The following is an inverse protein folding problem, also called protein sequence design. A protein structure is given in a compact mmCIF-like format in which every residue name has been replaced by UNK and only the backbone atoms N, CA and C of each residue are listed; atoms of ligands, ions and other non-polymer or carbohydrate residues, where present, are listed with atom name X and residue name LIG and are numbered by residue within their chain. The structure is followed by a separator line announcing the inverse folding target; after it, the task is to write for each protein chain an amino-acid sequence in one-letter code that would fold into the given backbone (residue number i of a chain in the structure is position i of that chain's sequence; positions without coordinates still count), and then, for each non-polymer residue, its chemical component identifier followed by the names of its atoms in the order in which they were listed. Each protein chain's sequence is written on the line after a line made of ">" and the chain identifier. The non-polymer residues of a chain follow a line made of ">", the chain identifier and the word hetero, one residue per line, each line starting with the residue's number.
data_IF_794957374774
#
_entry.id   IF_794957374774
#
_cell.length_a   1.000
_cell.length_b   1.000
_cell.length_c   1.000
_cell.angle_alpha   90.00
_cell.angle_beta   90.00
_cell.angle_gamma   90.00
#
_symmetry.space_group_name_H-M   'P 1'
#
loop_
_entity.id
_entity.type
_entity.pdbx_description
1 polymer ?
#
# COMPACT_ATOMS: atom_id res chain seq x y z
N UNK A 1 -0.66 2.88 2.63
CA UNK A 1 0.31 4.17 2.50
C UNK A 1 -1.01 4.95 2.68
N UNK A 2 -0.91 6.67 2.35
CA UNK A 2 -1.88 7.32 2.26
C UNK A 2 -0.96 8.63 0.96
N UNK A 3 -2.32 9.08 0.68
CA UNK A 3 -1.81 9.94 -0.28
C UNK A 3 -1.57 11.37 0.34
N UNK A 4 -0.84 11.83 -0.39
CA UNK A 4 0.16 13.50 -0.04
C UNK A 4 -0.27 14.16 -1.36
N UNK A 5 -1.52 15.01 -0.70
CA UNK A 5 -1.96 16.28 -2.46
C UNK A 5 -2.53 15.06 -3.31
N UNK A 6 -3.77 15.70 -4.25
CA UNK A 6 -4.06 14.92 -5.70
C UNK A 6 -4.22 15.59 -6.71
N UNK A 7 -4.37 14.91 -7.61
CA UNK A 7 -4.65 15.72 -9.17
C UNK A 7 -3.25 16.25 -9.30
N UNK A 8 -3.15 17.44 -9.63
CA UNK A 8 -1.72 18.37 -10.18
C UNK A 8 -0.98 18.49 -8.78
N UNK A 9 -1.85 18.45 -7.97
CA UNK A 9 -1.14 18.87 -5.93
C UNK A 9 -0.98 17.43 -5.54
N UNK A 10 -0.33 15.93 -6.45
CA UNK A 10 0.17 14.91 -5.62
C UNK A 10 1.09 15.04 -5.33
N UNK A 11 1.92 14.92 -4.70
CA UNK A 11 3.10 14.51 -4.05
C UNK A 11 3.92 13.79 -3.95
N UNK A 12 3.38 12.56 -3.58
CA UNK A 12 3.84 11.04 -3.47
C UNK A 12 2.96 10.59 -2.40
N UNK A 13 3.30 9.64 -1.56
CA UNK A 13 1.99 9.01 -0.33
C UNK A 13 3.59 8.62 0.40
N UNK A 14 2.47 8.39 2.21
CA UNK A 14 3.17 8.62 3.41
C UNK A 14 2.75 6.90 3.66
N UNK A 15 4.13 6.12 3.76
CA UNK A 15 3.95 4.92 3.74
C UNK A 15 4.15 4.82 5.24
N UNK A 16 3.00 4.59 5.99
CA UNK A 16 3.07 4.66 7.56
C UNK A 16 3.21 2.91 8.15
N UNK A 17 3.67 2.51 7.90
CA UNK A 17 4.14 0.92 8.06
C UNK A 17 5.74 0.99 8.57
N UNK A 18 6.74 1.87 7.31
CA UNK A 18 7.71 2.47 6.67
C UNK A 18 8.10 3.76 7.69
N UNK A 19 7.70 4.57 7.68
CA UNK A 19 7.29 5.85 8.19
C UNK A 19 8.35 6.68 7.49
N UNK A 20 7.62 6.74 6.10
CA UNK A 20 8.41 7.24 4.71
C UNK A 20 7.63 8.10 4.40
N UNK A 21 8.24 9.22 3.56
CA UNK A 21 7.33 9.36 2.37
C UNK A 21 8.39 9.08 0.74
N UNK A 22 7.17 8.74 0.39
CA UNK A 22 7.30 8.20 -1.14
C UNK A 22 7.26 9.64 -2.16
N UNK A 23 8.79 10.07 -2.47
CA UNK A 23 7.87 11.82 -3.31
C UNK A 23 7.89 10.89 -4.89
N UNK A 24 6.74 11.78 -5.55
CA UNK A 24 6.16 11.49 -6.89
C UNK A 24 7.21 12.63 -7.83
N UNK A 25 7.76 12.03 -8.64
CA UNK A 25 8.61 12.33 -9.71
C UNK A 25 7.81 12.21 -10.88
N UNK A 26 6.82 13.46 -11.57
CA UNK A 26 6.40 13.30 -12.80
C UNK A 26 7.33 13.29 -14.22
N UNK A 27 8.97 13.87 -14.11
CA UNK A 27 9.34 14.09 -15.21
C UNK A 27 10.42 12.69 -15.91
N UNK A 28 9.83 11.65 -14.99
CA UNK A 28 10.31 10.08 -15.73
C UNK A 28 9.47 9.51 -16.13
N UNK A 29 7.81 9.87 -16.01
CA UNK A 29 6.67 8.79 -16.47
C UNK A 29 7.04 7.14 -16.21
N UNK A 30 7.28 7.18 -14.57
CA UNK A 30 7.31 5.81 -14.43
C UNK A 30 8.79 4.88 -14.58
N UNK A 31 9.12 5.38 -15.03
CA UNK A 31 10.73 4.56 -15.48
C UNK A 31 11.85 5.00 -14.47
N UNK A 32 11.64 5.72 -13.40
CA UNK A 32 12.68 5.61 -11.78
C UNK A 32 11.59 5.16 -10.77
N UNK A 33 13.13 4.89 -10.16
CA UNK A 33 12.27 3.98 -8.62
C UNK A 33 11.72 5.75 -7.78
N UNK A 34 10.81 5.75 -7.59
CA UNK A 34 10.27 6.94 -6.81
C UNK A 34 11.59 7.66 -5.72
N UNK A 35 11.68 8.84 -5.35
CA UNK A 35 13.07 9.15 -4.13
C UNK A 35 11.88 9.14 -2.71
N UNK A 36 12.60 8.33 -2.36
CA UNK A 36 12.21 7.56 -1.19
C UNK A 36 13.18 8.57 0.16
N UNK A 37 11.83 8.86 0.65
CA UNK A 37 12.69 10.19 1.84
C UNK A 37 11.93 9.27 3.59
N UNK A 38 13.03 9.00 4.48
CA UNK A 38 12.60 7.86 5.14
C UNK A 38 12.73 9.43 6.86
N UNK A 39 12.02 9.20 7.39
CA UNK A 39 11.86 10.26 9.11
C UNK A 39 10.26 10.47 9.28
N UNK A 40 10.44 11.17 11.14
CA UNK A 40 9.14 11.37 11.28
C UNK A 40 8.19 12.35 10.10
N UNK A 41 7.25 12.11 9.80
CA UNK A 41 6.44 13.45 8.79
C UNK A 41 6.05 14.04 9.88
N UNK A 42 6.67 14.90 10.63
CA UNK A 42 6.69 16.30 11.65
C UNK A 42 7.95 17.05 11.31
N UNK A 43 8.72 16.01 11.14
CA UNK A 43 10.43 16.95 10.59
C UNK A 43 10.13 18.01 9.64
N UNK A 44 11.38 19.14 10.17
CA UNK A 44 10.86 20.57 8.82
C UNK A 44 11.37 20.07 7.47
N UNK A 45 11.94 19.01 7.14
CA UNK A 45 12.38 18.92 6.12
C UNK A 45 10.91 17.92 5.05
N UNK A 46 9.80 17.49 5.78
CA UNK A 46 9.40 17.18 4.99
C UNK A 46 8.30 18.37 4.64
N UNK A 47 8.25 19.61 5.58
CA UNK A 47 7.58 20.79 5.16
C UNK A 47 8.11 21.46 3.93
N UNK A 48 9.49 21.43 3.92
CA UNK A 48 10.34 21.99 3.39
C UNK A 48 10.14 21.54 1.62
N UNK A 49 10.04 20.07 1.77
CA UNK A 49 9.81 19.06 0.63
C UNK A 49 8.21 19.49 0.07
N UNK A 50 7.21 19.56 0.87
CA UNK A 50 5.87 19.19 0.33
C UNK A 50 5.15 20.43 0.27
N UNK A 51 5.73 21.34 1.19
CA UNK A 51 4.86 22.90 1.52
C UNK A 51 3.93 22.73 2.69
N UNK A 52 4.14 23.76 3.58
CA UNK A 52 3.05 24.07 4.26
C UNK A 52 1.84 23.33 4.69
N UNK A 53 0.86 24.32 3.45
CA UNK A 53 -0.35 23.42 3.36
C UNK A 53 -0.41 21.76 3.42
N UNK A 54 0.32 21.49 2.36
CA UNK A 54 0.15 20.33 2.39
C UNK A 54 0.73 19.02 3.43
N UNK A 55 1.98 19.65 4.10
CA UNK A 55 2.60 18.99 5.41
C UNK A 55 1.69 18.69 6.56
N UNK A 56 0.94 20.17 6.49
CA UNK A 56 0.34 20.12 8.08
C UNK A 56 -1.15 19.62 7.73
N UNK A 57 -1.61 19.34 6.40
CA UNK A 57 -2.83 18.28 6.26
C UNK A 57 -2.46 17.06 6.07
N UNK A 58 -1.41 16.44 5.85
CA UNK A 58 -0.65 15.31 6.16
C UNK A 58 -0.36 14.74 7.64
N UNK A 59 -0.03 15.71 8.37
CA UNK A 59 -0.21 15.72 9.52
C UNK A 59 -1.64 15.48 10.79
N UNK A 60 -2.67 16.59 10.10
CA UNK A 60 -4.41 16.01 10.40
C UNK A 60 -4.49 14.68 9.98
N UNK A 61 -4.25 14.54 8.72
CA UNK A 61 -4.45 12.83 7.98
C UNK A 61 -4.12 11.84 8.80
N UNK A 62 -2.77 11.81 9.22
CA UNK A 62 -2.26 10.63 10.06
C UNK A 62 -2.93 10.91 11.46
N UNK A 63 -2.92 11.80 12.51
CA UNK A 63 -3.89 11.94 13.69
C UNK A 63 -5.28 11.58 13.51
N UNK A 64 -5.99 11.76 12.43
CA UNK A 64 -7.30 10.96 12.44
C UNK A 64 -7.20 9.74 12.23
N UNK A 65 -6.03 9.10 10.64
CA UNK A 65 -6.02 7.43 10.82
C UNK A 65 -5.34 6.97 12.13
N UNK A 66 -4.81 7.36 13.19
CA UNK A 66 -4.27 6.97 14.73
C UNK A 66 -5.81 6.68 15.34
N UNK A 67 -6.33 7.46 15.26
CA UNK A 67 -7.20 7.99 16.16
C UNK A 67 -9.02 6.20 16.05
N UNK A 68 -8.65 6.85 14.22
CA UNK A 68 -10.38 6.09 13.91
C UNK A 68 -10.03 5.06 12.14
N UNK A 69 -8.54 4.83 12.43
CA UNK A 69 -8.01 3.54 11.57
C UNK A 69 -8.02 2.70 11.84
N UNK A 70 -8.51 1.67 10.76
CA UNK A 70 -8.19 0.09 11.15
C UNK A 70 -6.74 -0.19 11.49
N UNK A 71 -5.95 -0.59 12.91
CA UNK A 71 -4.53 -1.26 12.47
C UNK A 71 -4.57 -2.49 11.65
N UNK A 72 -3.46 -3.03 10.92
CA UNK A 72 -3.25 -3.96 10.01
C UNK A 72 -3.15 -5.34 11.08
N UNK A 73 -4.32 -5.89 10.23
CA UNK A 73 -4.06 -7.17 11.24
C UNK A 73 -4.05 -8.78 10.31
N UNK A 74 -2.93 -9.32 9.60
CA UNK A 74 -2.98 -9.91 8.59
C UNK A 74 -4.51 -11.34 8.50
N UNK A 75 -4.72 -11.52 10.05
CA UNK A 75 -5.43 -12.62 9.81
C UNK A 75 -6.89 -12.03 9.81
N UNK A 76 -7.33 -11.07 10.01
CA UNK A 76 -8.07 -9.99 9.22
C UNK A 76 -8.43 -9.71 8.22
N UNK A 77 -7.64 -9.58 7.46
CA UNK A 77 -7.39 -9.42 5.86
C UNK A 77 -7.08 -10.46 5.19
N UNK A 78 -6.73 -11.99 5.82
CA UNK A 78 -6.76 -13.11 5.20
C UNK A 78 -8.19 -13.92 5.49
N UNK A 79 -8.95 -13.61 6.48
CA UNK A 79 -10.67 -13.65 6.30
C UNK A 79 -11.53 -12.78 5.85
N UNK A 80 -10.71 -11.68 4.67
CA UNK A 80 -11.58 -10.75 4.08
C UNK A 80 -12.85 -9.83 5.33
N UNK A 81 -12.31 -9.67 6.56
CA UNK A 81 -12.93 -8.65 7.57
C UNK A 81 -12.05 -7.30 7.37
N UNK A 82 -10.47 -7.33 7.27
CA UNK A 82 -10.11 -6.04 6.54
C UNK A 82 -9.70 -5.98 5.32
N UNK A 83 -9.47 -4.80 4.54
CA UNK A 83 -9.02 -4.88 3.61
C UNK A 83 -7.78 -3.73 3.58
N UNK A 84 -6.50 -3.89 3.22
CA UNK A 84 -5.72 -2.96 3.17
C UNK A 84 -5.92 -1.98 1.68
N UNK A 85 -5.37 -0.88 2.43
CA UNK A 85 -6.12 0.02 1.08
C UNK A 85 -4.33 0.53 0.61
N UNK A 86 -4.29 0.86 -0.44
CA UNK A 86 -2.85 1.43 -1.44
C UNK A 86 -3.29 2.97 -2.18
N UNK A 87 -2.89 3.56 -1.89
CA UNK A 87 -2.56 4.85 -3.12
C UNK A 87 -1.39 4.69 -3.67
N UNK A 88 -1.98 5.22 -5.31
CA UNK A 88 -0.75 5.61 -6.38
C UNK A 88 -1.52 5.63 -7.62
N UNK A 89 -0.49 5.53 -8.02
CA UNK A 89 -0.86 5.74 -9.70
C UNK A 89 0.08 5.12 -10.94
N UNK A 90 -1.19 3.78 -11.04
CA UNK A 90 -0.92 2.50 -12.31
C UNK A 90 -0.33 3.38 -13.67
N UNK A 91 -0.94 4.99 -14.02
CA UNK A 91 -0.88 5.33 -15.11
C UNK A 91 0.72 5.99 -15.28
N UNK A 92 1.28 6.40 -14.26
CA UNK A 92 2.98 6.97 -13.94
C UNK A 92 3.74 5.76 -13.35
N UNK A 93 3.09 4.34 -13.15
CA UNK A 93 3.47 3.37 -12.66
C UNK A 93 4.30 3.95 -11.27
N UNK A 94 3.43 4.98 -10.46
CA UNK A 94 4.31 5.19 -9.15
C UNK A 94 3.36 3.85 -7.95
N UNK A 95 4.20 3.86 -6.92
CA UNK A 95 3.56 3.10 -5.85
C UNK A 95 2.91 1.83 -6.48
N UNK A 96 3.26 0.88 -7.53
CA UNK A 96 2.87 -0.41 -8.00
C UNK A 96 3.89 -1.33 -7.27
N UNK A 97 5.47 -1.10 -7.24
CA UNK A 97 6.11 -1.79 -6.86
C UNK A 97 6.12 -2.09 -5.34
N UNK A 98 6.12 -1.05 -4.18
CA UNK A 98 5.46 -1.32 -2.70
C UNK A 98 4.15 -1.98 -2.47
N UNK A 99 3.15 -1.45 -3.65
CA UNK A 99 1.90 -2.75 -3.77
C UNK A 99 1.98 -4.09 -3.79
N UNK A 100 2.95 -4.28 -4.96
CA UNK A 100 3.50 -5.94 -5.28
C UNK A 100 4.25 -6.51 -3.75
N UNK A 101 5.17 -5.69 -3.67
CA UNK A 101 5.77 -6.19 -2.44
C UNK A 101 4.60 -6.27 -0.89
N UNK A 102 4.11 -5.91 -0.29
CA UNK A 102 2.98 -5.80 -0.01
C UNK A 102 2.16 -7.11 -0.46
N UNK A 103 1.40 -6.98 -1.25
CA UNK A 103 0.77 -8.07 -1.82
C UNK A 103 1.06 -9.46 -1.68
N UNK A 104 2.49 -9.87 -1.95
CA UNK A 104 3.33 -10.50 -2.35
C UNK A 104 3.06 -11.17 -0.29
N UNK A 105 3.23 -10.28 0.29
CA UNK A 105 3.04 -10.53 1.92
C UNK A 105 1.46 -11.17 2.63
N UNK A 106 0.75 -10.44 2.07
CA UNK A 106 -0.83 -10.47 2.53
C UNK A 106 -1.58 -11.53 1.72
N UNK A 107 -0.61 -12.22 1.14
CA UNK A 107 -1.71 -13.14 0.01
C UNK A 107 -1.21 -14.37 0.84
N UNK A 108 -2.31 -15.75 0.71
CA UNK A 108 -2.18 -16.88 0.62
C UNK A 108 -1.55 -17.89 -0.58
N UNK A 109 -0.92 -18.70 -0.41
CA UNK A 109 -1.03 -19.84 -1.54
C UNK A 109 -2.13 -20.68 -1.87
N UNK A 110 -2.30 -20.93 -3.05
CA UNK A 110 -3.35 -21.63 -3.16
C UNK A 110 -4.23 -22.85 -1.92
N UNK A 111 -5.41 -22.56 -1.98
CA UNK A 111 -6.12 -23.07 -0.93
C UNK A 111 -6.82 -24.55 -1.34
N UNK A 112 -7.24 -25.15 -0.36
CA UNK A 112 -7.87 -26.30 -0.71
C UNK A 112 -9.02 -25.99 -1.28
N UNK A 113 -9.73 -26.95 -2.13
CA UNK A 113 -11.12 -26.66 -2.78
C UNK A 113 -12.05 -27.99 -3.08
N UNK A 114 -13.20 -27.46 -2.23
CA UNK A 114 -14.36 -28.42 -1.83
C UNK A 114 -14.71 -28.94 -3.37
N UNK A 115 -14.83 -30.32 -3.08
CA UNK A 115 -15.61 -30.90 -4.52
C UNK A 115 -16.66 -32.26 -3.48
N UNK A 116 -16.92 -32.70 -4.47
CA UNK A 116 -18.31 -33.65 -4.06
C UNK A 116 -17.61 -35.08 -3.39
N UNK A 117 -16.09 -35.39 -3.57
CA UNK A 117 -15.38 -35.89 -3.16
C UNK A 117 -14.54 -35.80 -1.58
N UNK A 118 -15.16 -34.25 -1.05
CA UNK A 118 -14.15 -33.86 -0.33
C UNK A 118 -13.29 -32.92 -0.60
N UNK A 119 -12.70 -32.45 0.36
CA UNK A 119 -11.35 -31.20 -0.12
C UNK A 119 -10.01 -31.28 -0.77
N UNK A 120 -10.00 -31.13 -1.80
CA UNK A 120 -9.11 -30.99 -2.69
C UNK A 120 -7.43 -30.23 -2.36
N UNK A 121 -6.51 -31.07 -1.72
CA UNK A 121 -5.40 -30.37 -1.39
C UNK A 121 -4.62 -29.83 -2.62
N UNK A 122 -4.01 -28.36 -2.40
CA UNK A 122 -3.18 -28.23 -3.46
C UNK A 122 -2.30 -28.24 -3.69
N UNK A 123 -1.13 -29.09 -2.92
CA UNK A 123 -0.18 -30.03 -2.75
C UNK A 123 0.30 -31.08 -3.57
N UNK A 124 -1.63 -31.83 -3.32
CA UNK A 124 -1.42 -33.12 -3.90
C UNK A 124 -0.64 -33.16 -5.07
N UNK A 125 -0.10 -34.42 -5.55
CA UNK A 125 0.90 -34.99 -7.07
C UNK A 125 -0.13 -35.02 -8.05
N UNK A 126 -1.36 -35.51 -7.68
CA UNK A 126 -2.15 -35.65 -9.07
C UNK A 126 -2.95 -34.20 -9.27
N UNK A 127 -2.90 -33.94 -10.95
CA UNK A 127 -3.75 -32.79 -11.23
C UNK A 127 -5.45 -32.96 -11.54
N UNK A 128 -5.77 -31.41 -11.07
CA UNK A 128 -6.93 -31.30 -10.82
C UNK A 128 -7.10 -29.82 -11.19
N UNK A 129 -8.44 -29.72 -11.66
CA UNK A 129 -8.81 -28.11 -11.98
C UNK A 129 -10.49 -27.76 -12.26
N UNK A 130 -10.88 -26.62 -12.62
CA UNK A 130 -12.58 -26.68 -13.14
C UNK A 130 -12.35 -25.33 -13.83
N UNK A 131 -13.50 -24.99 -14.92
CA UNK A 131 -13.85 -23.89 -15.65
C UNK A 131 -14.96 -23.37 -15.16
#
# INVERSE_FOLDING_TARGET
>A
NWPIGSGKEFKGVFNRHKNQVEVFDDGNHGQAIANCITGDPSDEKFNTLLGDDLHEKLLEDIELLDIAGDNFDLDGILKGELTPVFFGSALTNFGVEPFLESFLEITAPPSPRSSNLGDIDPISSNFSGFI
#
